data_IF_157868765842
#
_entry.id   IF_157868765842
#
_cell.length_a   1.000
_cell.length_b   1.000
_cell.length_c   1.000
_cell.angle_alpha   90.00
_cell.angle_beta   90.00
_cell.angle_gamma   90.00
#
_symmetry.space_group_name_H-M   'P 1'
#
loop_
_entity.id
_entity.type
_entity.pdbx_description
1 polymer ?
#
# COMPACT_ATOMS: atom_id res chain seq x y z
N UNK A 1 -8.56 -5.92 -38.42
CA UNK A 1 -7.26 -6.02 -37.14
C UNK A 1 -7.13 -5.05 -36.46
N UNK A 2 -6.21 -4.25 -37.11
CA UNK A 2 -5.65 -3.14 -36.35
C UNK A 2 -6.89 -1.89 -35.75
N UNK A 3 -7.91 -2.11 -36.27
CA UNK A 3 -9.07 -1.36 -35.96
C UNK A 3 -9.61 -1.58 -34.84
N UNK A 4 -10.08 -3.07 -34.59
CA UNK A 4 -10.35 -3.90 -33.52
C UNK A 4 -9.07 -3.70 -32.16
N UNK A 5 -8.13 -3.54 -32.10
CA UNK A 5 -7.06 -3.17 -31.57
C UNK A 5 -7.15 -1.86 -30.69
N UNK A 6 -7.35 -1.19 -31.76
CA UNK A 6 -7.32 0.28 -31.34
C UNK A 6 -8.37 0.51 -30.68
N UNK A 7 -9.68 0.22 -30.95
CA UNK A 7 -10.78 -0.32 -30.44
C UNK A 7 -11.35 -0.59 -28.69
N UNK A 8 -10.38 -1.54 -28.24
CA UNK A 8 -10.05 -2.58 -27.74
C UNK A 8 -9.50 -1.45 -26.35
N UNK A 9 -8.17 -0.99 -26.53
CA UNK A 9 -7.40 -0.01 -26.28
C UNK A 9 -8.16 1.27 -25.78
N UNK A 10 -8.98 1.53 -26.50
CA UNK A 10 -9.79 2.57 -26.18
C UNK A 10 -10.84 2.79 -25.16
N UNK A 11 -11.87 1.50 -25.11
CA UNK A 11 -12.65 1.08 -24.33
C UNK A 11 -11.76 0.55 -22.84
N UNK A 12 -10.99 0.24 -22.90
CA UNK A 12 -10.00 -0.15 -21.44
C UNK A 12 -9.55 0.92 -20.56
N UNK A 13 -9.08 2.08 -22.14
CA UNK A 13 -9.07 3.56 -21.33
C UNK A 13 -9.90 4.16 -20.86
N UNK A 14 -11.15 4.14 -21.13
CA UNK A 14 -12.57 4.62 -20.67
C UNK A 14 -12.95 4.26 -19.88
N UNK A 15 -12.81 2.49 -19.50
CA UNK A 15 -13.42 2.00 -18.26
C UNK A 15 -12.07 2.34 -17.25
N UNK A 16 -10.53 2.07 -17.23
CA UNK A 16 -10.01 2.83 -16.29
C UNK A 16 -10.53 4.09 -15.77
N UNK A 17 -10.57 5.27 -16.56
CA UNK A 17 -10.92 6.59 -16.42
C UNK A 17 -12.43 6.49 -15.47
N UNK A 18 -12.70 5.99 -15.47
CA UNK A 18 -14.26 5.73 -14.75
C UNK A 18 -14.02 5.11 -13.57
N UNK A 19 -13.41 4.11 -13.56
CA UNK A 19 -13.02 3.28 -11.79
C UNK A 19 -12.01 4.40 -11.26
N UNK A 20 -11.02 5.29 -11.54
CA UNK A 20 -10.32 6.33 -11.09
C UNK A 20 -11.16 7.45 -10.81
N UNK A 21 -12.10 8.12 -11.52
CA UNK A 21 -13.60 8.90 -11.00
C UNK A 21 -14.14 8.40 -9.78
N UNK A 22 -14.78 6.87 -10.27
CA UNK A 22 -15.59 6.35 -9.19
C UNK A 22 -15.10 6.04 -7.53
N UNK A 23 -13.66 5.94 -7.76
CA UNK A 23 -12.93 5.55 -6.36
C UNK A 23 -12.47 7.10 -5.66
N UNK A 24 -12.35 7.89 -6.54
CA UNK A 24 -12.30 9.49 -5.82
C UNK A 24 -13.57 9.89 -5.63
N UNK A 25 -14.61 9.42 -6.26
CA UNK A 25 -15.98 9.91 -5.49
C UNK A 25 -16.47 9.05 -3.94
N UNK A 26 -15.94 7.92 -4.29
CA UNK A 26 -15.82 7.19 -3.03
C UNK A 26 -14.72 7.61 -1.71
N UNK A 27 -13.63 8.15 -1.45
CA UNK A 27 -12.62 8.64 -1.31
C UNK A 27 -13.57 9.77 -0.47
N UNK A 28 -14.12 10.49 -0.87
CA UNK A 28 -14.65 11.62 -0.43
C UNK A 28 -15.42 11.27 0.57
N UNK A 29 -16.23 10.97 0.53
CA UNK A 29 -17.25 10.11 2.14
C UNK A 29 -16.50 9.39 3.29
N UNK A 30 -15.83 8.91 2.47
CA UNK A 30 -14.60 8.23 3.43
C UNK A 30 -14.02 8.94 4.27
N UNK A 31 -13.55 9.82 3.76
CA UNK A 31 -12.67 11.22 4.52
C UNK A 31 -13.68 11.90 5.73
N UNK A 32 -14.66 12.13 5.20
CA UNK A 32 -15.62 13.10 5.70
C UNK A 32 -15.97 12.42 7.17
N UNK A 33 -16.54 10.94 6.83
CA UNK A 33 -16.69 9.84 7.99
C UNK A 33 -15.67 9.86 9.23
N UNK A 34 -14.38 9.95 8.27
CA UNK A 34 -12.97 9.95 9.01
C UNK A 34 -12.69 10.76 10.28
N UNK A 35 -13.11 11.97 9.55
CA UNK A 35 -12.96 13.42 10.30
C UNK A 35 -13.84 13.22 11.19
N UNK A 36 -15.32 13.33 10.81
CA UNK A 36 -16.46 12.97 11.69
C UNK A 36 -15.79 12.29 13.17
N UNK A 37 -15.60 11.21 12.81
CA UNK A 37 -15.10 10.28 14.39
C UNK A 37 -13.64 10.49 15.02
N UNK A 38 -12.96 11.59 14.05
CA UNK A 38 -11.77 11.80 14.88
C UNK A 38 -12.14 13.10 16.07
N UNK A 39 -12.86 13.73 15.76
CA UNK A 39 -13.91 14.44 16.39
C UNK A 39 -14.42 14.09 17.84
N UNK A 40 -14.76 12.78 17.76
CA UNK A 40 -15.58 11.98 18.81
C UNK A 40 -14.57 10.44 19.32
N UNK A 41 -14.29 10.39 20.36
CA UNK A 41 -13.51 9.83 21.23
C UNK A 41 -14.38 8.58 22.16
N UNK A 42 -15.52 8.14 21.39
CA UNK A 42 -16.29 7.09 22.10
C UNK A 42 -15.59 5.45 21.32
N UNK A 43 -15.90 4.65 22.21
CA UNK A 43 -15.33 3.24 21.89
C UNK A 43 -16.06 3.00 20.40
N UNK A 44 -17.41 3.46 20.02
CA UNK A 44 -18.20 2.96 18.98
C UNK A 44 -17.31 3.68 17.65
N UNK A 45 -17.18 5.16 17.96
CA UNK A 45 -15.85 5.49 16.82
C UNK A 45 -14.63 4.95 16.59
N UNK A 46 -14.19 4.66 17.58
CA UNK A 46 -13.05 3.63 17.28
C UNK A 46 -13.24 2.43 16.40
N UNK A 47 -14.50 1.57 16.53
CA UNK A 47 -14.54 0.31 15.60
C UNK A 47 -15.30 1.13 14.10
N UNK A 48 -16.03 2.10 14.21
CA UNK A 48 -16.51 2.88 13.10
C UNK A 48 -15.13 3.04 12.13
N UNK A 49 -13.99 3.76 12.70
CA UNK A 49 -12.66 4.05 12.26
C UNK A 49 -12.28 3.33 11.59
N UNK A 50 -11.85 1.74 12.25
CA UNK A 50 -11.38 0.52 11.97
C UNK A 50 -12.04 0.11 10.49
N UNK A 51 -13.16 0.24 10.75
CA UNK A 51 -14.14 -0.04 9.01
C UNK A 51 -13.95 0.85 7.56
N UNK A 52 -14.01 1.81 8.37
CA UNK A 52 -13.50 3.21 7.40
C UNK A 52 -12.05 3.14 6.70
N UNK A 53 -10.95 2.50 7.84
CA UNK A 53 -9.89 2.37 7.21
C UNK A 53 -9.81 1.28 5.98
N UNK A 54 -10.22 0.23 6.87
CA UNK A 54 -10.54 -1.19 6.31
C UNK A 54 -11.02 -0.75 4.63
N UNK A 55 -12.27 -0.20 4.42
CA UNK A 55 -12.95 0.25 3.68
C UNK A 55 -11.88 1.28 2.39
N UNK A 56 -11.27 2.20 3.04
CA UNK A 56 -10.10 3.21 2.43
C UNK A 56 -9.01 2.03 1.73
N UNK A 57 -8.55 1.71 2.56
CA UNK A 57 -7.49 0.41 1.80
C UNK A 57 -7.76 -0.50 0.56
N UNK A 58 -9.40 -1.01 0.94
CA UNK A 58 -10.11 -2.02 -0.43
C UNK A 58 -10.14 -0.87 -1.58
N UNK A 59 -10.52 0.15 -1.16
CA UNK A 59 -10.54 1.27 -2.66
C UNK A 59 -9.46 1.76 -3.45
N UNK A 60 -8.23 1.47 -2.35
CA UNK A 60 -6.73 1.99 -3.06
C UNK A 60 -6.65 0.98 -3.51
N UNK A 61 -6.92 -0.38 -3.08
CA UNK A 61 -6.19 -1.73 -3.98
C UNK A 61 -6.60 -1.77 -5.00
N UNK A 62 -8.18 -1.38 -5.17
CA UNK A 62 -8.65 -1.19 -6.41
C UNK A 62 -8.57 -0.29 -7.63
N UNK A 63 -7.77 0.52 -6.98
CA UNK A 63 -7.78 1.95 -7.88
C UNK A 63 -6.25 1.09 -8.40
N UNK A 64 -5.29 1.11 -7.47
CA UNK A 64 -4.09 0.32 -7.98
C UNK A 64 -3.87 -1.10 -8.98
N UNK A 65 -5.05 -1.44 -8.84
CA UNK A 65 -5.35 -2.78 -9.43
C UNK A 65 -5.89 -2.37 -10.67
N UNK A 66 -6.84 -1.51 -10.82
CA UNK A 66 -6.70 -0.86 -12.65
C UNK A 66 -5.74 -0.22 -12.98
N UNK A 67 -4.85 0.75 -12.24
CA UNK A 67 -4.15 0.99 -12.92
C UNK A 67 -2.56 0.06 -13.31
N UNK A 68 -2.30 -0.54 -12.32
CA UNK A 68 -1.29 -1.94 -13.00
C UNK A 68 -1.44 -2.52 -14.18
N UNK A 69 -2.62 -2.79 -14.72
CA UNK A 69 -2.60 -2.99 -16.34
C UNK A 69 -2.17 -2.23 -17.50
N UNK A 70 -1.83 -1.22 -16.69
CA UNK A 70 -1.35 0.21 -17.93
C UNK A 70 -0.35 0.90 -17.24
N UNK A 71 0.67 0.27 -16.53
CA UNK A 71 1.93 0.89 -16.05
C UNK A 71 2.73 1.97 -16.68
N UNK A 72 2.67 1.81 -18.07
CA UNK A 72 3.34 2.66 -18.62
C UNK A 72 3.28 4.13 -19.21
N UNK A 73 2.27 4.61 -18.31
CA UNK A 73 1.50 6.41 -19.03
C UNK A 73 1.28 6.67 -17.47
N UNK A 74 1.43 5.60 -16.34
CA UNK A 74 0.87 6.31 -14.75
C UNK A 74 2.37 6.76 -13.81
N UNK A 75 3.22 6.30 -14.37
CA UNK A 75 4.46 5.83 -13.60
C UNK A 75 5.02 7.11 -13.75
N UNK A 76 5.31 8.02 -12.44
CA UNK A 76 6.08 9.08 -12.74
C UNK A 76 7.35 9.18 -11.99
N UNK A 77 8.16 8.76 -12.77
CA UNK A 77 9.81 8.71 -11.68
C UNK A 77 10.24 9.73 -11.66
N UNK A 78 10.33 10.24 -10.20
CA UNK A 78 11.49 11.03 -9.82
C UNK A 78 12.26 10.90 -8.67
N UNK A 79 13.01 11.83 -7.94
CA UNK A 79 13.98 11.58 -7.34
C UNK A 79 13.51 11.60 -5.90
N UNK A 80 13.72 10.05 -5.01
CA UNK A 80 13.06 10.20 -3.60
C UNK A 80 14.24 9.96 -2.47
N UNK A 81 13.73 10.50 -1.68
CA UNK A 81 14.36 9.99 -0.33
C UNK A 81 13.94 8.77 0.10
N UNK A 82 14.63 7.87 0.04
CA UNK A 82 13.92 6.14 0.51
C UNK A 82 12.68 6.10 1.49
N UNK A 83 13.45 6.76 2.57
CA UNK A 83 13.27 6.74 4.32
C UNK A 83 12.01 7.76 4.27
N UNK A 84 11.69 8.41 3.89
CA UNK A 84 10.52 9.77 3.69
C UNK A 84 9.12 8.80 3.05
N UNK A 85 9.43 8.16 2.40
CA UNK A 85 8.25 7.15 1.59
C UNK A 85 8.18 5.85 2.89
N UNK A 86 9.19 5.80 3.48
CA UNK A 86 8.74 4.53 4.28
C UNK A 86 8.26 4.91 6.10
N UNK A 87 8.66 6.57 6.01
CA UNK A 87 8.05 6.79 7.46
C UNK A 87 6.33 7.13 6.95
N UNK A 88 5.87 7.95 5.72
CA UNK A 88 4.93 8.17 5.24
C UNK A 88 3.86 7.01 5.08
N UNK A 89 4.50 5.68 5.04
CA UNK A 89 3.58 4.61 4.71
C UNK A 89 3.79 3.84 6.27
N UNK A 90 4.43 4.29 7.25
CA UNK A 90 4.07 3.95 8.24
C UNK A 90 2.72 4.51 9.36
N UNK A 91 3.14 6.11 9.26
CA UNK A 91 1.99 7.51 9.44
C UNK A 91 0.89 6.45 9.22
N UNK A 92 0.54 6.27 7.62
CA UNK A 92 -0.60 6.09 6.75
C UNK A 92 -1.08 4.95 7.59
N UNK A 93 0.12 3.93 8.32
CA UNK A 93 -1.04 3.00 8.99
C UNK A 93 -0.74 2.76 10.58
N UNK A 94 -0.88 4.47 10.97
CA UNK A 94 -0.58 4.14 12.48
C UNK A 94 -1.28 3.87 13.34
N UNK A 95 -2.40 3.74 13.16
CA UNK A 95 -3.00 3.22 14.03
C UNK A 95 -3.24 1.63 13.65
N UNK A 96 -3.58 1.08 12.47
CA UNK A 96 -3.28 -0.36 12.49
C UNK A 96 -2.14 -1.06 13.55
N UNK A 97 -0.79 -0.16 13.45
CA UNK A 97 0.35 -0.62 13.90
C UNK A 97 0.12 -0.11 15.05
N UNK A 98 -0.47 0.95 16.04
CA UNK A 98 -0.44 1.02 17.60
C UNK A 98 -1.64 0.19 17.97
N UNK A 99 -2.77 -0.37 17.42
CA UNK A 99 -3.87 -1.19 17.81
C UNK A 99 -3.34 -2.55 17.84
N UNK A 100 -2.36 -3.20 16.92
CA UNK A 100 -1.52 -4.32 17.02
C UNK A 100 -0.06 -4.57 18.24
N UNK A 101 -0.13 -3.52 18.80
CA UNK A 101 0.83 -3.29 19.59
C UNK A 101 2.35 -3.54 18.38
N UNK A 102 2.89 -3.45 17.33
CA UNK A 102 3.97 -3.39 16.57
C UNK A 102 4.73 -2.15 17.16
N UNK A 103 6.04 -3.18 17.67
CA UNK A 103 7.42 -2.32 17.55
C UNK A 103 7.77 -2.04 16.19
N UNK A 104 8.30 -0.74 16.06
CA UNK A 104 8.97 -0.56 14.80
C UNK A 104 10.39 -0.10 15.09
N UNK A 105 11.51 -0.92 14.31
CA UNK A 105 12.86 -0.60 14.12
C UNK A 105 12.69 -0.25 12.64
N UNK A 106 13.66 1.24 12.85
CA UNK A 106 14.00 1.14 11.44
C UNK A 106 15.84 1.99 11.19
N UNK A 107 16.53 1.54 10.60
CA UNK A 107 17.97 2.07 10.17
C UNK A 107 17.93 3.03 9.57
N UNK A 108 17.65 4.12 9.87
CA UNK A 108 17.67 5.77 8.96
C UNK A 108 18.47 5.42 7.19
N UNK A 109 18.36 6.31 6.65
CA UNK A 109 19.51 6.34 5.97
C UNK A 109 18.91 7.24 4.78
N UNK A 110 20.17 8.18 4.14
CA UNK A 110 19.92 9.53 3.28
C UNK A 110 19.80 8.94 1.74
N UNK A 111 19.70 7.57 1.59
CA UNK A 111 19.58 7.38 0.31
C UNK A 111 18.61 7.02 -0.73
N UNK A 112 18.89 8.47 -1.75
CA UNK A 112 18.39 8.64 -2.57
C UNK A 112 17.88 7.47 -4.16
N UNK A 113 16.23 7.78 -4.43
CA UNK A 113 16.18 6.48 -5.71
C UNK A 113 15.32 7.36 -6.64
N UNK A 114 15.47 6.67 -7.61
CA UNK A 114 14.63 7.46 -8.99
C UNK A 114 13.41 6.55 -8.70
N UNK A 115 12.45 6.60 -8.36
CA UNK A 115 11.07 5.78 -8.76
C UNK A 115 10.02 6.74 -8.57
N UNK A 116 8.23 5.99 -8.22
CA UNK A 116 7.14 6.72 -8.14
C UNK A 116 7.08 6.68 -6.65
N UNK A 117 7.32 7.88 -5.86
CA UNK A 117 6.79 7.30 -4.55
C UNK A 117 5.06 7.11 -4.34
N UNK A 118 4.25 7.35 -5.34
CA UNK A 118 3.07 6.27 -4.60
C UNK A 118 2.53 4.90 -5.05
N UNK A 119 3.76 4.54 -5.76
CA UNK A 119 3.53 3.01 -6.00
C UNK A 119 4.35 2.79 -5.24
N UNK A 120 5.63 3.27 -4.80
CA UNK A 120 6.27 2.81 -3.17
C UNK A 120 5.55 2.77 -2.47
N UNK A 121 5.50 3.76 -1.72
CA UNK A 121 4.20 3.49 -0.75
C UNK A 121 3.07 3.25 -0.61
N UNK A 122 2.42 2.48 -2.26
CA UNK A 122 1.37 1.27 -1.89
C UNK A 122 2.22 -0.04 -1.73
N UNK A 123 2.76 -0.11 -2.24
CA UNK A 123 3.61 -1.24 -2.22
C UNK A 123 4.10 -1.70 -0.40
N UNK A 124 4.54 -0.61 0.20
CA UNK A 124 5.15 -0.88 1.47
C UNK A 124 3.52 -1.05 2.74
N UNK A 125 2.96 -0.15 2.07
CA UNK A 125 1.68 -0.19 2.61
C UNK A 125 0.89 -1.89 2.61
N UNK A 126 0.70 -2.65 1.59
CA UNK A 126 1.02 -3.60 1.48
C UNK A 126 1.62 -4.87 2.40
N UNK A 127 2.76 -4.20 2.55
CA UNK A 127 3.86 -5.24 3.24
C UNK A 127 3.61 -4.81 4.88
N UNK A 128 3.11 -3.52 5.11
CA UNK A 128 2.77 -3.12 6.39
C UNK A 128 1.37 -4.25 7.27
N UNK A 129 0.79 -4.05 6.17
CA UNK A 129 -1.26 -4.95 6.40
C UNK A 129 -0.49 -6.17 6.40
N UNK A 130 0.27 -7.17 5.40
CA UNK A 130 1.15 -8.67 5.81
C UNK A 130 1.48 -8.43 7.07
N UNK A 131 2.15 -8.01 7.10
CA UNK A 131 3.34 -8.04 8.65
C UNK A 131 2.18 -8.28 9.85
N UNK A 132 1.42 -7.67 10.06
CA UNK A 132 0.33 -7.38 10.88
C UNK A 132 -0.86 -8.67 10.97
N UNK A 133 -0.91 -8.85 9.68
CA UNK A 133 -2.02 -10.02 9.92
C UNK A 133 -1.65 -11.16 9.46
N UNK A 134 -0.28 -11.45 9.49
CA UNK A 134 0.40 -12.77 9.88
C UNK A 134 1.47 -12.52 10.87
N UNK A 135 0.95 -11.51 11.50
CA UNK A 135 1.88 -11.41 12.95
C UNK A 135 1.70 -12.32 13.97
N UNK A 136 2.86 -12.63 14.72
CA UNK A 136 3.02 -13.47 16.40
C UNK A 136 2.33 -12.60 17.55
N UNK A 137 2.50 -13.02 18.50
CA UNK A 137 2.61 -11.79 19.83
C UNK A 137 4.15 -11.65 19.91
N UNK A 138 3.64 -9.98 20.31
CA UNK A 138 5.05 -9.06 19.93
C UNK A 138 5.10 -8.81 18.53
N UNK A 139 4.52 -8.23 17.76
CA UNK A 139 5.47 -8.37 16.27
C UNK A 139 6.49 -6.88 16.51
N UNK A 140 7.09 -7.41 15.59
CA UNK A 140 8.36 -6.26 15.42
C UNK A 140 8.48 -6.29 13.69
N UNK A 141 8.67 -4.92 13.02
CA UNK A 141 8.49 -4.33 11.92
C UNK A 141 9.75 -3.78 11.47
N UNK A 142 10.87 -4.59 11.15
CA UNK A 142 11.88 -3.59 10.67
C UNK A 142 12.30 -2.85 9.43
N UNK A 143 12.82 -2.00 9.09
CA UNK A 143 13.00 -1.63 7.88
C UNK A 143 13.83 -0.91 7.99
N UNK A 144 15.46 -1.45 7.20
CA UNK A 144 16.66 -1.17 6.67
C UNK A 144 16.70 -1.12 5.11
N UNK A 145 18.26 -0.89 5.15
CA UNK A 145 18.54 -0.67 3.78
C UNK A 145 19.69 -1.41 3.32
N UNK A 146 20.57 -1.46 2.63
CA UNK A 146 21.53 -2.45 1.89
C UNK A 146 22.03 -1.70 0.63
N UNK A 147 23.17 -1.42 0.00
CA UNK A 147 23.88 -0.97 -0.85
C UNK A 147 24.67 -2.02 -1.62
N UNK A 148 24.49 -2.70 -2.29
CA UNK A 148 25.28 -3.63 -3.34
C UNK A 148 25.25 -3.25 -4.73
N UNK A 149 26.86 -2.58 -5.17
CA UNK A 149 27.06 -2.32 -6.62
C UNK A 149 26.12 -0.87 -6.28
N UNK A 150 25.61 -0.91 -7.58
CA UNK A 150 24.52 0.20 -8.07
C UNK A 150 23.56 -0.15 -7.60
N UNK A 151 23.16 -1.19 -6.60
CA UNK A 151 22.21 -1.42 -6.57
C UNK A 151 21.53 -1.23 -5.01
N UNK A 152 20.77 -0.55 -4.60
CA UNK A 152 19.91 -0.32 -3.35
C UNK A 152 18.60 -1.43 -3.25
N UNK A 153 19.12 -1.74 -1.84
CA UNK A 153 17.83 -2.82 -1.64
C UNK A 153 17.35 -2.56 -0.22
N UNK A 154 16.02 -1.98 -0.35
CA UNK A 154 15.08 -1.52 0.92
C UNK A 154 14.56 -3.03 1.56
N UNK A 155 14.73 -3.27 2.88
CA UNK A 155 14.18 -4.59 3.40
C UNK A 155 13.45 -4.57 4.25
N UNK A 156 12.04 -4.87 4.47
CA UNK A 156 10.99 -4.68 5.26
C UNK A 156 10.60 -6.22 5.99
N UNK A 157 11.04 -6.39 7.27
CA UNK A 157 11.56 -7.55 8.21
C UNK A 157 10.55 -7.94 8.97
N UNK A 158 9.86 -9.10 9.09
CA UNK A 158 8.54 -9.45 10.27
C UNK A 158 8.64 -10.09 10.66
N UNK A 159 8.97 -10.73 12.10
CA UNK A 159 8.74 -11.38 12.60
C UNK A 159 7.46 -12.47 13.00
N UNK A 160 6.95 -12.57 11.88
CA UNK A 160 5.22 -13.18 11.64
C UNK A 160 5.61 -14.94 11.72
N UNK A 161 4.56 -15.58 11.12
CA UNK A 161 4.05 -17.09 11.21
C UNK A 161 5.46 -17.59 9.73
N UNK A 162 5.94 -16.38 8.95
CA UNK A 162 6.64 -17.13 7.90
C UNK A 162 5.41 -17.37 6.76
N UNK A 163 5.96 -17.75 5.80
CA UNK A 163 5.58 -18.72 4.26
C UNK A 163 5.55 -20.00 4.18
N UNK A 164 5.12 -20.55 4.02
CA UNK A 164 5.23 -22.27 3.57
C UNK A 164 6.00 -22.23 2.00
N UNK A 165 6.76 -22.86 2.42
CA UNK A 165 7.82 -23.19 1.08
C UNK A 165 7.16 -23.56 -0.17
N UNK A 166 5.98 -24.31 0.26
CA UNK A 166 5.07 -24.78 -0.98
C UNK A 166 4.18 -23.59 -1.67
N UNK A 167 4.24 -22.27 -0.83
CA UNK A 167 2.86 -20.95 -1.33
C UNK A 167 4.50 -19.98 -1.62
N UNK A 168 5.79 -20.36 -1.34
CA UNK A 168 6.52 -19.05 -1.94
C UNK A 168 6.87 -18.46 -3.19
N UNK A 169 6.23 -19.93 -4.22
CA UNK A 169 6.03 -19.78 -5.75
C UNK A 169 4.79 -19.04 -6.03
N UNK A 170 4.09 -18.68 -5.26
CA UNK A 170 2.52 -18.28 -5.34
C UNK A 170 2.13 -17.07 -4.87
N UNK A 171 3.18 -16.44 -4.17
CA UNK A 171 2.89 -15.19 -3.46
C UNK A 171 2.31 -13.94 -4.21
N UNK A 172 3.24 -13.69 -5.01
CA UNK A 172 2.68 -13.33 -6.26
C UNK A 172 1.50 -13.14 -7.45
N UNK A 173 1.40 -14.58 -7.19
CA UNK A 173 -0.33 -14.64 -7.96
C UNK A 173 -1.50 -14.25 -7.52
N UNK A 174 -2.29 -13.25 -8.49
CA UNK A 174 -3.40 -12.82 -8.00
C UNK A 174 -4.52 -13.50 -7.19
N UNK A 175 -4.74 -12.76 -6.12
CA UNK A 175 -5.81 -13.85 -5.25
C UNK A 175 -5.40 -14.69 -4.58
N UNK A 176 -4.08 -14.95 -4.31
CA UNK A 176 -3.33 -15.88 -3.42
C UNK A 176 -3.43 -15.12 -2.37
N UNK A 177 -3.88 -15.80 -0.74
CA UNK A 177 -4.05 -15.26 0.18
C UNK A 177 -4.11 -16.91 1.06
#
# INVERSE_FOLDING_TARGET
>A
MLEQIGTVARERQEYREYIEQWIHEIKTPITAMKLLCENHKEPFTRELMRELEKTNRFTEQALYYARSEYTEKDYSVQEIRLFDVVHQAIADNKYLLLQNQVALETEESELTVYSDDKWLRFILDQLIVNAVKYSREHPVLHFYTKVQGDQIFLFVEDHGIGICANDLPRIFEKGFT
#
